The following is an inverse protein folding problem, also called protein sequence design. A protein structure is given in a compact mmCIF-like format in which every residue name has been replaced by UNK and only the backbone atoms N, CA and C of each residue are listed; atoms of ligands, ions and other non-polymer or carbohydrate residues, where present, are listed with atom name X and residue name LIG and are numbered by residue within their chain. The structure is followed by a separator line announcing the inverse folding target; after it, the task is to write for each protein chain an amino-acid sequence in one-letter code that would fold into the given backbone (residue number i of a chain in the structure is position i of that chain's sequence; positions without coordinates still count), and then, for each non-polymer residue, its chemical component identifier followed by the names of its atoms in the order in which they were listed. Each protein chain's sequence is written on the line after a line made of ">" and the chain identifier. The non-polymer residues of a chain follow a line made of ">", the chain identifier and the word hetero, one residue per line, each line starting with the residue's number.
data_IF_631792920298
#
_entry.id   IF_631792920298
#
_cell.length_a   1.000
_cell.length_b   1.000
_cell.length_c   1.000
_cell.angle_alpha   90.00
_cell.angle_beta   90.00
_cell.angle_gamma   90.00
#
_symmetry.space_group_name_H-M   'P 1'
#
loop_
_entity.id
_entity.type
_entity.pdbx_description
1 polymer ?
#
# COMPACT_ATOMS: atom_id res chain seq x y z
N UNK A 1 2.57 -30.82 77.35
CA UNK A 1 1.81 -30.95 76.41
C UNK A 1 1.01 -30.03 75.91
N UNK A 2 0.27 -29.47 76.91
CA UNK A 2 -0.60 -28.10 77.03
C UNK A 2 -0.19 -26.74 76.29
N UNK A 3 1.02 -26.70 76.74
CA UNK A 3 1.58 -25.61 76.03
C UNK A 3 2.00 -25.64 74.69
N UNK A 4 2.26 -26.53 74.17
CA UNK A 4 2.95 -27.30 72.64
C UNK A 4 1.34 -27.26 72.01
N UNK A 5 0.66 -27.40 72.52
CA UNK A 5 -0.86 -27.48 71.78
C UNK A 5 -1.55 -26.14 71.65
N UNK A 6 -1.26 -25.35 72.44
CA UNK A 6 -1.27 -23.99 72.93
C UNK A 6 -0.94 -23.25 71.85
N UNK A 7 0.69 -23.49 71.41
CA UNK A 7 1.14 -22.49 70.89
C UNK A 7 1.33 -22.74 69.33
N UNK A 8 0.72 -24.40 69.07
CA UNK A 8 0.62 -24.78 67.66
C UNK A 8 -1.31 -23.80 67.11
N UNK A 9 -2.32 -23.68 67.95
CA UNK A 9 -3.60 -23.30 67.72
C UNK A 9 -3.03 -21.36 67.80
N UNK A 10 -2.14 -21.19 68.50
CA UNK A 10 -2.20 -20.15 68.02
C UNK A 10 -1.54 -19.29 66.93
N UNK A 11 -0.39 -20.69 66.34
CA UNK A 11 -0.09 -19.85 65.33
C UNK A 11 -1.13 -20.27 63.88
N UNK A 12 -2.29 -21.72 64.05
CA UNK A 12 -2.81 -21.77 62.98
C UNK A 12 -4.10 -20.81 63.14
N UNK A 13 -4.46 -19.91 64.27
CA UNK A 13 -5.69 -19.00 64.23
C UNK A 13 -4.55 -17.95 63.22
N UNK A 14 -3.52 -17.31 63.63
CA UNK A 14 -2.94 -16.02 63.26
C UNK A 14 -2.56 -16.43 61.92
N UNK A 15 -2.27 -17.57 61.08
CA UNK A 15 -1.90 -18.00 59.45
C UNK A 15 -3.72 -17.59 58.65
N UNK A 16 -4.84 -18.27 59.34
CA UNK A 16 -5.90 -18.50 59.22
C UNK A 16 -6.35 -16.71 59.43
N UNK A 17 -5.82 -15.98 59.86
CA UNK A 17 -6.55 -14.53 59.67
C UNK A 17 -5.41 -13.81 58.50
N UNK A 18 -4.06 -13.79 58.36
CA UNK A 18 -3.61 -14.00 57.49
C UNK A 18 -4.00 -14.35 55.97
N UNK A 19 -4.28 -15.35 55.96
CA UNK A 19 -4.47 -16.09 54.67
C UNK A 19 -6.14 -15.12 54.26
N UNK A 20 -7.02 -15.24 54.98
CA UNK A 20 -8.00 -14.34 55.00
C UNK A 20 -8.31 -12.74 54.48
N UNK A 21 -7.00 -12.24 55.09
CA UNK A 21 -6.49 -10.83 54.35
C UNK A 21 -6.07 -10.69 53.65
N UNK A 22 -5.42 -11.47 52.81
CA UNK A 22 -4.82 -11.58 51.63
C UNK A 22 -5.57 -11.74 50.77
N UNK A 23 -6.33 -12.79 51.14
CA UNK A 23 -7.42 -13.07 50.24
C UNK A 23 -8.21 -12.22 50.08
N UNK A 24 -9.06 -11.01 51.12
CA UNK A 24 -9.57 -9.42 50.49
C UNK A 24 -9.23 -8.69 50.36
N UNK A 25 -7.46 -8.65 50.37
CA UNK A 25 -6.85 -7.51 49.89
C UNK A 25 -6.71 -7.54 48.37
N UNK A 26 -6.63 -8.74 47.97
CA UNK A 26 -6.50 -9.40 46.44
C UNK A 26 -7.88 -9.07 45.68
N UNK A 27 -8.93 -9.39 46.12
CA UNK A 27 -10.08 -9.22 45.74
C UNK A 27 -10.79 -7.40 45.98
N UNK A 28 -10.53 -6.85 46.76
CA UNK A 28 -10.18 -5.54 47.39
C UNK A 28 -8.94 -4.79 45.69
N UNK A 29 -8.30 -5.15 45.88
CA UNK A 29 -7.41 -4.51 44.71
C UNK A 29 -7.28 -5.15 43.34
N UNK A 30 -8.11 -5.96 42.97
CA UNK A 30 -8.57 -6.59 41.66
C UNK A 30 -7.57 -6.93 41.39
N UNK A 31 -7.04 -7.80 41.57
CA UNK A 31 -5.21 -8.52 41.04
C UNK A 31 -5.27 -10.27 41.15
N UNK A 32 -5.50 -10.67 40.08
CA UNK A 32 -6.20 -11.87 39.46
C UNK A 32 -4.92 -12.61 40.17
N UNK A 33 -3.68 -12.58 40.11
CA UNK A 33 -2.14 -13.00 40.61
C UNK A 33 -2.29 -13.70 41.85
N UNK A 34 -2.53 -12.23 42.95
CA UNK A 34 -2.39 -11.93 44.58
C UNK A 34 -3.85 -13.20 44.35
N UNK A 35 -4.74 -13.00 43.92
CA UNK A 35 -6.12 -13.81 44.35
C UNK A 35 -6.15 -15.42 44.27
N UNK A 36 -4.87 -15.74 43.16
CA UNK A 36 -4.49 -17.13 42.54
C UNK A 36 -3.40 -17.75 44.00
N UNK A 37 -2.65 -16.67 44.10
CA UNK A 37 -2.12 -17.61 45.41
C UNK A 37 -2.36 -17.41 47.01
N UNK A 38 -3.61 -16.29 46.69
CA UNK A 38 -4.35 -16.35 47.97
C UNK A 38 -5.08 -17.56 48.18
N UNK A 39 -5.69 -18.34 47.21
CA UNK A 39 -6.31 -19.48 46.50
C UNK A 39 -5.73 -20.98 46.76
N UNK A 40 -4.36 -20.64 46.80
CA UNK A 40 -3.27 -21.65 46.72
C UNK A 40 -3.43 -22.88 47.52
N UNK A 41 -3.61 -24.24 47.35
CA UNK A 41 -3.85 -25.66 47.93
C UNK A 41 -3.69 -25.34 49.54
N UNK A 42 -2.86 -24.72 49.77
CA UNK A 42 -2.18 -24.81 51.51
C UNK A 42 -3.34 -23.64 51.75
N UNK A 43 -3.30 -22.91 51.33
CA UNK A 43 -4.92 -21.62 51.71
C UNK A 43 -6.07 -22.04 51.95
N UNK A 44 -5.78 -22.30 51.00
CA UNK A 44 -7.96 -23.59 51.37
C UNK A 44 -7.94 -23.94 52.46
N UNK A 45 -6.58 -24.88 52.78
CA UNK A 45 -7.11 -25.58 54.18
C UNK A 45 -7.18 -24.73 55.19
N UNK A 46 -6.61 -23.94 55.18
CA UNK A 46 -7.16 -22.59 56.23
C UNK A 46 -8.48 -21.44 55.88
N UNK A 47 -8.97 -21.76 55.02
CA UNK A 47 -10.32 -20.84 54.53
C UNK A 47 -11.40 -21.70 54.47
N UNK A 48 -12.41 -21.14 54.74
CA UNK A 48 -14.41 -21.74 55.08
C UNK A 48 -14.38 -21.69 53.03
N UNK A 49 -14.78 -23.53 52.97
CA UNK A 49 -15.50 -23.54 51.74
C UNK A 49 -16.27 -22.03 50.65
N UNK A 50 -17.66 -21.79 51.54
CA UNK A 50 -17.56 -20.50 50.97
C UNK A 50 -16.47 -19.10 50.61
N UNK A 51 -15.72 -18.87 51.31
CA UNK A 51 -14.73 -18.05 51.16
C UNK A 51 -13.35 -18.60 49.59
N UNK A 52 -13.48 -20.06 49.59
CA UNK A 52 -13.00 -20.65 48.40
C UNK A 52 -13.61 -20.42 47.17
N UNK A 53 -14.83 -20.46 47.76
CA UNK A 53 -16.14 -20.78 46.09
C UNK A 53 -16.35 -19.22 45.89
N UNK A 54 -16.10 -18.11 47.01
CA UNK A 54 -16.19 -16.85 46.46
C UNK A 54 -14.81 -16.50 45.75
N UNK A 55 -13.90 -16.55 46.29
CA UNK A 55 -12.55 -16.47 45.42
C UNK A 55 -12.31 -16.78 44.09
N UNK A 56 -12.71 -18.14 43.81
CA UNK A 56 -12.83 -18.81 42.97
C UNK A 56 -13.52 -18.10 41.46
N UNK A 57 -14.79 -17.66 42.45
CA UNK A 57 -15.59 -17.05 41.24
C UNK A 57 -14.42 -15.21 40.77
N UNK A 58 -15.00 -14.79 42.24
CA UNK A 58 -13.75 -13.56 41.91
C UNK A 58 -12.46 -13.65 41.02
N UNK A 59 -12.07 -14.34 40.62
CA UNK A 59 -10.73 -14.74 39.97
C UNK A 59 -11.19 -15.43 38.20
N UNK A 60 -12.35 -15.44 38.30
CA UNK A 60 -12.93 -16.15 37.09
C UNK A 60 -13.77 -14.99 36.24
N UNK A 61 -13.72 -13.85 37.15
CA UNK A 61 -14.60 -12.61 36.44
C UNK A 61 -12.73 -11.35 36.18
N UNK A 62 -12.18 -11.39 36.94
CA UNK A 62 -10.87 -10.82 37.28
C UNK A 62 -9.99 -11.32 35.90
N UNK A 63 -9.52 -12.93 35.38
CA UNK A 63 -8.88 -13.44 34.17
C UNK A 63 -9.92 -12.81 33.07
N UNK A 64 -11.39 -13.10 33.02
CA UNK A 64 -12.06 -12.68 31.60
C UNK A 64 -11.94 -10.95 31.26
N UNK A 65 -11.95 -10.35 32.50
CA UNK A 65 -11.63 -9.30 32.18
C UNK A 65 -9.98 -8.65 31.84
N UNK A 66 -8.92 -9.33 32.57
CA UNK A 66 -7.53 -9.14 31.93
C UNK A 66 -7.97 -9.53 30.50
N UNK A 67 -8.04 -10.86 29.76
CA UNK A 67 -8.08 -11.19 28.82
C UNK A 67 -8.40 -10.05 27.87
N UNK A 68 -9.96 -9.54 28.13
CA UNK A 68 -10.89 -8.79 27.34
C UNK A 68 -9.71 -7.41 27.24
N UNK A 69 -8.95 -6.97 28.15
CA UNK A 69 -8.17 -5.57 28.11
C UNK A 69 -6.72 -6.27 27.65
N UNK A 70 -6.14 -7.63 27.65
CA UNK A 70 -5.10 -7.78 26.57
C UNK A 70 -5.27 -7.99 25.00
N UNK A 71 -6.59 -8.41 25.03
CA UNK A 71 -7.38 -8.62 23.60
C UNK A 71 -7.27 -7.20 22.68
N UNK A 72 -8.19 -6.15 23.61
CA UNK A 72 -8.32 -4.48 23.36
C UNK A 72 -6.26 -4.10 23.04
N UNK A 73 -5.78 -4.17 23.82
CA UNK A 73 -4.19 -3.80 23.50
C UNK A 73 -3.94 -4.14 22.03
N UNK A 74 -3.99 -5.77 22.15
CA UNK A 74 -3.52 -6.52 20.97
C UNK A 74 -3.75 -5.82 19.58
N UNK A 75 -5.46 -5.60 19.82
CA UNK A 75 -6.27 -4.85 18.11
C UNK A 75 -5.78 -3.44 18.09
N UNK A 76 -5.32 -2.80 19.21
CA UNK A 76 -4.72 -1.15 19.11
C UNK A 76 -3.67 -1.41 18.58
N UNK A 77 -2.58 -2.47 18.60
CA UNK A 77 -1.41 -2.35 18.19
C UNK A 77 -1.30 -2.54 16.90
N UNK A 78 -2.24 -3.88 16.64
CA UNK A 78 -2.33 -4.26 15.44
C UNK A 78 -2.58 -2.74 14.31
N UNK A 79 -4.03 -2.01 14.73
CA UNK A 79 -4.58 -1.11 13.95
C UNK A 79 -3.48 -0.15 13.63
N UNK A 80 -2.63 0.28 15.07
CA UNK A 80 -1.37 1.05 14.63
C UNK A 80 -0.42 0.71 13.29
N UNK A 81 0.40 -0.76 13.57
CA UNK A 81 1.33 -1.57 12.50
C UNK A 81 0.13 -1.32 11.54
N UNK A 82 -0.90 -1.46 11.21
CA UNK A 82 -1.67 -1.79 9.73
C UNK A 82 -1.60 -0.33 9.38
N UNK A 83 -2.03 0.66 10.22
CA UNK A 83 -1.67 2.15 9.75
C UNK A 83 -0.34 2.67 9.40
N UNK A 84 0.88 2.18 9.86
CA UNK A 84 2.04 2.52 9.64
C UNK A 84 2.77 1.67 8.23
N UNK A 85 2.03 0.45 7.95
CA UNK A 85 2.54 0.04 6.87
C UNK A 85 1.27 0.19 5.43
N UNK A 86 0.30 0.61 5.67
CA UNK A 86 -0.43 1.05 4.75
C UNK A 86 -1.35 -0.09 4.58
N UNK A 87 -1.42 -0.99 5.49
CA UNK A 87 -2.25 -2.67 5.13
C UNK A 87 -4.03 -2.09 5.34
N UNK A 88 -4.59 -1.51 4.01
CA UNK A 88 -5.79 -1.24 4.01
C UNK A 88 -6.55 -2.53 4.94
N UNK A 89 -6.30 -3.80 4.31
CA UNK A 89 -7.42 -5.17 4.18
C UNK A 89 -7.31 -5.66 6.15
N UNK A 90 -5.89 -5.41 6.49
CA UNK A 90 -5.38 -5.71 7.84
C UNK A 90 -6.34 -4.46 8.38
N UNK A 91 -6.30 -3.17 8.38
CA UNK A 91 -6.75 -2.40 9.25
C UNK A 91 -8.35 -2.01 9.73
N UNK A 92 -8.92 -2.57 8.30
CA UNK A 92 -10.16 -3.09 8.40
C UNK A 92 -10.61 -4.01 9.25
N UNK A 93 -9.86 -5.16 9.29
CA UNK A 93 -10.05 -6.55 10.13
C UNK A 93 -10.08 -5.90 11.61
N UNK A 94 -8.96 -5.10 11.71
CA UNK A 94 -8.45 -4.80 13.23
C UNK A 94 -9.39 -3.70 13.45
N UNK A 95 -10.15 -2.69 12.62
CA UNK A 95 -11.48 -2.08 13.02
C UNK A 95 -12.33 -3.00 13.58
N UNK A 96 -13.12 -3.51 13.01
CA UNK A 96 -13.95 -4.41 13.23
C UNK A 96 -13.92 -5.11 14.57
N UNK A 97 -12.57 -5.75 15.04
CA UNK A 97 -12.34 -6.11 16.01
C UNK A 97 -12.43 -5.43 17.44
N UNK A 98 -11.90 -4.11 16.70
CA UNK A 98 -11.68 -2.69 17.85
C UNK A 98 -13.34 -2.69 18.26
N UNK A 99 -14.34 -2.35 17.26
CA UNK A 99 -15.63 -2.07 17.52
C UNK A 99 -15.94 -3.67 17.99
N UNK A 100 -15.99 -4.84 18.19
CA UNK A 100 -16.86 -5.72 18.73
C UNK A 100 -16.05 -6.16 19.96
N UNK A 101 -14.63 -5.52 20.25
CA UNK A 101 -14.26 -5.05 21.96
C UNK A 101 -14.73 -4.18 22.84
N UNK A 102 -14.93 -3.45 21.89
CA UNK A 102 -15.55 -2.14 22.80
C UNK A 102 -14.64 -1.17 23.17
N UNK A 103 -13.55 -1.06 22.36
CA UNK A 103 -12.56 -0.33 22.15
C UNK A 103 -12.62 1.66 22.40
N UNK A 104 -11.96 2.13 22.27
CA UNK A 104 -12.53 3.70 22.88
C UNK A 104 -12.97 4.19 21.38
N UNK A 105 -13.83 5.24 21.28
CA UNK A 105 -14.25 5.48 19.94
C UNK A 105 -13.84 6.44 19.34
N UNK A 106 -12.66 6.84 20.21
CA UNK A 106 -11.91 8.12 19.93
C UNK A 106 -10.79 7.13 19.17
N UNK A 107 -10.34 6.43 19.27
CA UNK A 107 -9.34 5.22 18.61
C UNK A 107 -9.40 5.13 17.35
N UNK A 108 -10.81 4.13 17.55
CA UNK A 108 -11.83 3.83 16.12
C UNK A 108 -11.76 5.03 15.22
N UNK A 109 -12.26 5.72 15.62
CA UNK A 109 -12.14 6.75 14.75
C UNK A 109 -10.85 7.34 13.85
N UNK A 110 -10.22 7.72 14.92
CA UNK A 110 -8.79 8.17 14.40
C UNK A 110 -7.63 7.06 13.79
N UNK A 111 -8.55 5.75 13.39
CA UNK A 111 -8.05 4.69 12.47
C UNK A 111 -9.00 4.99 11.41
N UNK A 112 -10.26 5.41 11.44
CA UNK A 112 -11.12 5.12 9.96
C UNK A 112 -10.60 6.49 9.43
N UNK A 113 -10.68 7.45 9.81
CA UNK A 113 -9.77 8.96 8.99
C UNK A 113 -8.40 8.52 8.66
N UNK A 114 -7.63 7.39 9.43
CA UNK A 114 -6.04 7.04 8.38
C UNK A 114 -6.45 5.94 7.01
N UNK A 115 -7.68 4.98 7.56
CA UNK A 115 -8.28 4.14 6.37
C UNK A 115 -8.59 5.12 5.20
N UNK A 116 -9.34 6.29 5.43
CA UNK A 116 -10.17 6.76 3.93
C UNK A 116 -8.56 7.77 3.44
N UNK A 117 -7.86 8.33 4.49
CA UNK A 117 -6.49 8.89 3.67
C UNK A 117 -5.53 7.83 3.31
N UNK A 118 -5.49 6.72 3.41
CA UNK A 118 -4.96 5.17 2.40
C UNK A 118 -5.49 5.19 1.14
N UNK A 119 -7.27 5.07 1.62
CA UNK A 119 -8.13 5.06 0.23
C UNK A 119 -7.68 5.92 -0.97
N UNK A 120 -7.79 7.49 -0.26
CA UNK A 120 -7.41 8.33 -1.16
C UNK A 120 -6.73 8.36 -1.81
N UNK A 121 -5.39 8.06 -1.48
CA UNK A 121 -3.98 7.83 -1.70
C UNK A 121 -4.13 6.31 -2.76
N UNK A 122 -4.31 5.49 -2.37
CA UNK A 122 -4.24 4.94 -3.52
C UNK A 122 -5.40 5.17 -4.55
N UNK A 123 -6.52 5.86 -4.69
CA UNK A 123 -7.24 5.98 -6.03
C UNK A 123 -6.12 7.14 -6.12
N UNK A 124 -5.46 8.21 -6.14
CA UNK A 124 -5.10 9.40 -6.31
C UNK A 124 -3.57 8.61 -7.43
N UNK A 125 -2.80 7.50 -6.73
CA UNK A 125 -2.26 6.65 -7.50
C UNK A 125 -2.90 5.74 -9.12
N UNK A 126 -3.59 5.09 -8.61
CA UNK A 126 -4.52 4.84 -9.92
C UNK A 126 -4.81 6.01 -10.83
N UNK A 127 -5.16 7.03 -10.26
CA UNK A 127 -5.81 7.98 -11.17
C UNK A 127 -4.48 8.21 -12.17
N UNK A 128 -2.88 8.68 -10.88
CA UNK A 128 -2.02 9.28 -11.76
C UNK A 128 -1.24 8.27 -12.95
N UNK A 129 -1.63 6.81 -12.46
CA UNK A 129 -1.10 5.49 -13.15
C UNK A 129 -1.60 5.66 -14.63
N UNK A 130 -3.52 5.55 -14.66
CA UNK A 130 -4.20 5.66 -16.03
C UNK A 130 -3.67 7.25 -16.48
N UNK A 131 -3.23 7.99 -15.87
CA UNK A 131 -2.98 9.47 -16.69
C UNK A 131 -1.95 8.89 -17.26
N UNK A 132 -0.56 8.90 -16.90
CA UNK A 132 0.73 8.53 -17.55
C UNK A 132 0.39 7.06 -18.44
N UNK A 133 0.12 6.16 -18.59
CA UNK A 133 -0.45 5.04 -19.71
C UNK A 133 -1.08 5.90 -20.67
N UNK A 134 -2.46 7.12 -20.61
CA UNK A 134 -2.59 7.45 -21.77
C UNK A 134 -1.05 8.35 -22.51
N UNK A 135 -0.46 9.43 -21.58
CA UNK A 135 0.34 10.20 -21.86
C UNK A 135 1.54 9.22 -22.74
N UNK A 136 1.90 8.33 -22.52
CA UNK A 136 2.93 7.45 -22.76
C UNK A 136 2.51 6.59 -23.94
N UNK A 137 0.84 6.09 -23.72
CA UNK A 137 0.56 5.76 -25.38
C UNK A 137 0.41 6.84 -26.23
N UNK A 138 0.22 8.39 -25.96
CA UNK A 138 0.47 9.09 -27.06
C UNK A 138 1.45 9.48 -27.60
N UNK A 139 2.44 9.36 -26.68
CA UNK A 139 4.13 9.71 -26.82
C UNK A 139 4.74 8.45 -28.19
N UNK A 140 4.18 7.11 -27.46
CA UNK A 140 4.46 5.88 -28.26
C UNK A 140 4.34 5.93 -29.39
N UNK A 141 3.06 6.74 -29.83
CA UNK A 141 2.32 6.91 -31.21
C UNK A 141 2.94 8.09 -32.03
N UNK A 142 3.38 8.74 -31.54
CA UNK A 142 4.22 9.85 -31.92
C UNK A 142 3.46 11.35 -32.93
N UNK A 143 2.07 11.60 -31.99
CA UNK A 143 1.22 12.30 -32.56
C UNK A 143 1.00 13.58 -31.76
N UNK A 144 2.02 14.79 -32.02
CA UNK A 144 2.47 16.25 -30.84
C UNK A 144 1.46 16.51 -30.25
N UNK A 145 -0.23 16.45 -31.74
CA UNK A 145 -1.32 17.37 -31.17
C UNK A 145 -2.05 16.25 -29.99
N UNK A 146 -2.12 14.76 -30.42
CA UNK A 146 -2.44 14.05 -29.34
C UNK A 146 -1.71 14.26 -28.32
N UNK A 147 -0.55 14.33 -28.29
CA UNK A 147 0.26 13.99 -26.89
C UNK A 147 -0.14 15.35 -25.97
N UNK A 148 -0.25 16.96 -26.78
CA UNK A 148 -0.80 17.85 -26.06
C UNK A 148 -2.00 17.73 -25.24
N UNK A 149 -3.06 17.09 -26.35
CA UNK A 149 -4.70 17.59 -26.05
C UNK A 149 -4.39 16.64 -24.83
N UNK A 150 -4.07 15.46 -24.67
CA UNK A 150 -3.82 14.27 -23.53
C UNK A 150 -3.42 15.11 -22.34
N UNK A 151 -2.14 15.73 -22.82
CA UNK A 151 -1.55 17.05 -21.29
C UNK A 151 -2.39 17.80 -21.31
N UNK A 152 -3.33 18.21 -21.99
CA UNK A 152 -4.56 19.47 -21.30
C UNK A 152 -5.28 18.62 -20.72
N UNK A 153 -5.43 17.56 -21.15
CA UNK A 153 -6.75 16.93 -19.96
C UNK A 153 -6.06 16.18 -18.92
N UNK A 154 -5.13 16.10 -18.53
CA UNK A 154 -4.63 15.20 -17.58
C UNK A 154 -3.28 16.02 -16.59
N UNK A 155 -2.94 17.34 -16.78
CA UNK A 155 -1.86 17.64 -16.21
C UNK A 155 -2.47 17.82 -14.68
N UNK A 156 -2.80 17.92 -14.37
CA UNK A 156 -3.59 18.17 -13.16
C UNK A 156 -3.09 16.96 -12.03
N UNK A 157 -3.22 15.85 -12.71
CA UNK A 157 -3.56 14.54 -12.24
C UNK A 157 -1.69 13.89 -12.00
N UNK A 158 -1.27 14.80 -12.57
CA UNK A 158 0.50 14.21 -12.87
C UNK A 158 1.53 15.06 -12.48
N UNK A 159 2.34 14.37 -11.67
CA UNK A 159 3.59 15.63 -11.52
C UNK A 159 4.20 16.21 -12.04
N UNK A 160 4.83 17.51 -11.36
CA UNK A 160 5.12 18.64 -12.52
C UNK A 160 6.21 17.68 -13.19
N UNK A 161 6.95 17.18 -12.95
CA UNK A 161 8.38 16.54 -12.96
C UNK A 161 8.08 15.59 -14.52
N UNK A 162 7.10 15.10 -14.29
CA UNK A 162 6.35 14.20 -15.33
C UNK A 162 5.96 15.16 -16.67
N UNK A 163 5.42 15.95 -16.70
CA UNK A 163 4.73 16.80 -17.80
C UNK A 163 5.99 17.45 -18.05
N UNK A 164 6.88 17.91 -17.27
CA UNK A 164 8.26 18.75 -18.30
C UNK A 164 9.13 17.61 -19.31
N UNK A 165 8.89 16.02 -18.65
CA UNK A 165 9.68 15.59 -19.21
C UNK A 165 9.10 15.28 -20.61
N UNK A 166 7.81 15.12 -20.66
CA UNK A 166 7.27 14.93 -22.06
C UNK A 166 7.12 16.35 -22.95
N UNK A 167 6.84 17.46 -21.99
CA UNK A 167 7.45 18.54 -22.87
C UNK A 167 8.38 18.57 -23.40
N UNK A 168 9.91 18.48 -22.84
CA UNK A 168 10.99 17.75 -23.21
C UNK A 168 11.31 17.36 -24.45
N UNK A 169 10.38 16.31 -24.83
CA UNK A 169 10.02 15.47 -26.09
C UNK A 169 9.84 15.69 -26.78
N UNK A 170 8.75 16.78 -26.50
CA UNK A 170 7.84 17.19 -28.03
C UNK A 170 8.64 17.93 -29.33
N UNK A 171 9.60 18.75 -29.05
CA UNK A 171 10.03 18.92 -30.43
C UNK A 171 10.98 18.00 -31.13
N UNK A 172 11.57 17.38 -30.52
CA UNK A 172 12.11 16.03 -30.83
C UNK A 172 11.00 15.06 -32.00
N UNK A 173 9.52 14.77 -31.24
CA UNK A 173 8.47 13.78 -31.63
C UNK A 173 8.22 14.85 -33.03
N UNK A 174 8.41 16.17 -32.76
CA UNK A 174 7.65 16.76 -33.92
C UNK A 174 8.52 16.95 -35.51
N UNK A 175 9.70 17.12 -34.75
CA UNK A 175 10.91 16.84 -36.02
C UNK A 175 10.91 15.68 -36.78
N UNK A 176 10.70 14.57 -36.10
CA UNK A 176 10.38 12.98 -36.27
C UNK A 176 9.21 13.00 -37.27
N UNK A 177 7.36 13.89 -37.11
CA UNK A 177 6.51 13.64 -36.94
C UNK A 177 6.55 13.92 -39.01
N UNK A 178 7.48 15.77 -39.00
CA UNK A 178 7.59 16.12 -40.40
C UNK A 178 8.66 15.48 -40.83
N UNK A 179 9.50 14.70 -40.59
CA UNK A 179 10.45 14.16 -41.50
C UNK A 179 9.62 12.69 -41.90
N UNK A 180 9.11 12.43 -41.09
CA UNK A 180 8.11 10.86 -41.40
C UNK A 180 7.03 11.65 -42.87
N UNK A 181 6.66 12.93 -42.43
CA UNK A 181 5.67 13.18 -43.76
C UNK A 181 6.51 13.87 -44.99
N UNK A 182 7.60 14.43 -45.00
CA UNK A 182 8.52 14.67 -46.37
C UNK A 182 8.68 13.37 -47.19
N UNK A 183 9.05 12.15 -46.21
CA UNK A 183 9.56 11.36 -46.67
C UNK A 183 8.41 10.53 -47.23
N UNK A 184 7.19 10.54 -46.94
CA UNK A 184 5.67 9.90 -47.09
C UNK A 184 5.73 10.42 -48.62
N UNK A 185 5.66 12.13 -48.64
CA UNK A 185 5.72 12.53 -49.92
C UNK A 185 6.21 12.33 -51.04
N UNK A 186 7.53 12.43 -50.69
CA UNK A 186 8.29 11.57 -51.66
C UNK A 186 8.59 10.62 -52.73
N UNK A 187 8.20 9.49 -51.34
CA UNK A 187 8.05 8.42 -52.01
C UNK A 187 6.61 8.46 -52.83
N UNK A 188 5.69 8.96 -52.32
CA UNK A 188 4.09 9.01 -53.07
C UNK A 188 4.59 10.12 -54.69
N UNK A 189 5.23 10.82 -54.31
CA UNK A 189 5.95 11.77 -56.15
C UNK A 189 6.62 10.56 -56.63
N UNK A 190 7.48 10.12 -56.20
CA UNK A 190 8.42 8.63 -57.01
C UNK A 190 7.55 7.91 -57.69
N UNK A 191 6.28 7.36 -56.62
CA UNK A 191 5.19 6.38 -57.26
C UNK A 191 4.75 6.62 -58.16
N UNK A 192 4.22 8.04 -58.57
CA UNK A 192 3.58 8.64 -59.39
C UNK A 192 4.06 8.79 -60.51
N UNK A 193 5.35 9.93 -60.48
CA UNK A 193 5.61 9.80 -61.95
C UNK A 193 6.94 9.64 -62.30
N UNK A 194 7.60 9.12 -60.90
CA UNK A 194 9.48 7.85 -61.49
C UNK A 194 10.19 8.78 -61.98
N UNK A 195 10.21 10.35 -61.60
CA UNK A 195 11.24 11.44 -62.62
C UNK A 195 12.21 11.01 -61.19
N UNK A 196 13.53 10.54 -62.79
CA UNK A 196 14.82 11.01 -61.89
C UNK A 196 15.59 11.84 -60.68
N UNK A 197 14.79 13.08 -60.84
CA UNK A 197 14.52 14.17 -59.95
C UNK A 197 14.46 13.76 -58.14
N UNK A 198 13.55 12.75 -58.30
CA UNK A 198 12.66 12.29 -57.05
C UNK A 198 13.34 11.00 -56.59
N UNK A 199 13.82 10.46 -57.54
CA UNK A 199 14.73 9.09 -56.79
C UNK A 199 16.27 10.09 -56.16
N UNK A 200 16.76 11.39 -56.94
CA UNK A 200 17.75 11.59 -56.07
C UNK A 200 17.33 12.43 -54.77
N UNK A 201 16.07 12.90 -55.04
CA UNK A 201 15.70 13.58 -53.61
C UNK A 201 15.19 12.82 -52.98
N UNK A 202 14.64 11.56 -53.18
CA UNK A 202 14.96 10.18 -51.62
C UNK A 202 15.98 9.73 -51.21
N UNK A 203 17.12 9.93 -52.30
CA UNK A 203 18.68 9.42 -51.69
C UNK A 203 18.72 10.61 -50.95
N UNK A 204 19.14 11.65 -50.71
CA UNK A 204 19.25 13.29 -49.98
C UNK A 204 18.49 13.12 -49.00
N UNK A 205 17.04 12.34 -48.89
CA UNK A 205 16.37 12.32 -47.95
C UNK A 205 16.79 10.71 -46.94
N UNK A 206 17.01 9.83 -47.78
CA UNK A 206 17.86 8.57 -46.89
C UNK A 206 19.09 9.16 -45.64
N UNK A 207 19.89 9.63 -46.37
CA UNK A 207 20.99 10.54 -45.75
C UNK A 207 20.69 11.18 -44.14
N UNK A 208 19.38 11.45 -44.40
CA UNK A 208 19.16 13.00 -43.77
C UNK A 208 18.13 11.82 -42.51
N UNK A 209 17.54 10.80 -42.65
CA UNK A 209 16.81 9.87 -42.31
C UNK A 209 17.82 8.83 -41.12
N UNK A 210 19.30 8.20 -41.75
CA UNK A 210 19.83 7.77 -41.18
C UNK A 210 20.83 8.60 -39.80
N UNK A 211 20.47 9.70 -40.23
CA UNK A 211 21.50 10.72 -38.95
C UNK A 211 20.35 11.31 -38.28
N UNK A 212 18.82 10.82 -38.58
CA UNK A 212 17.76 11.42 -37.42
C UNK A 212 17.53 10.22 -36.58
N UNK A 213 16.75 10.67 -35.35
CA UNK A 213 16.21 9.95 -34.65
C UNK A 213 15.40 9.27 -34.52
N UNK A 214 15.15 8.89 -35.95
CA UNK A 214 13.65 8.17 -36.03
C UNK A 214 14.01 6.43 -35.89
N UNK A 215 13.00 5.34 -35.69
CA UNK A 215 13.11 4.45 -34.92
C UNK A 215 14.05 3.40 -36.03
N UNK A 216 14.83 2.16 -35.24
CA UNK A 216 15.83 1.74 -36.84
C UNK A 216 15.07 0.75 -37.75
N UNK A 217 13.02 0.92 -37.94
CA UNK A 217 12.64 -0.38 -38.53
C UNK A 217 11.82 0.81 -39.69
N UNK A 218 12.03 1.84 -38.88
CA UNK A 218 11.57 3.07 -40.14
C UNK A 218 12.23 3.38 -40.88
N UNK A 219 13.96 3.49 -40.53
CA UNK A 219 14.93 4.00 -41.19
C UNK A 219 15.32 2.38 -42.47
N UNK A 220 15.27 1.27 -42.11
CA UNK A 220 15.21 0.09 -42.84
C UNK A 220 14.35 -0.11 -44.15
N UNK A 221 13.19 0.50 -43.82
CA UNK A 221 11.78 0.47 -44.87
C UNK A 221 12.31 1.73 -45.58
N UNK A 222 12.62 2.84 -45.76
CA UNK A 222 12.70 4.30 -46.27
C UNK A 222 14.18 3.42 -47.39
N UNK A 223 15.02 2.61 -46.99
CA UNK A 223 16.86 2.30 -47.10
C UNK A 223 15.98 1.43 -48.24
N UNK A 224 15.31 0.21 -47.98
CA UNK A 224 14.83 -1.08 -48.80
C UNK A 224 13.88 -0.51 -50.14
N UNK A 225 13.28 0.34 -49.68
CA UNK A 225 12.31 1.09 -50.62
C UNK A 225 13.17 2.02 -51.59
N UNK A 226 14.02 2.80 -51.48
CA UNK A 226 14.67 3.55 -52.48
C UNK A 226 15.80 2.40 -52.91
N UNK A 227 16.01 0.96 -52.52
CA UNK A 227 16.83 0.21 -52.88
C UNK A 227 15.83 -0.32 -54.43
N UNK A 228 14.85 -0.47 -53.97
CA UNK A 228 14.16 -1.04 -54.78
C UNK A 228 13.74 0.02 -55.94
N UNK A 229 13.57 1.15 -55.37
CA UNK A 229 13.80 2.19 -57.10
C UNK A 229 14.66 2.19 -57.63
N UNK A 230 15.73 2.18 -57.29
CA UNK A 230 16.63 2.06 -58.11
C UNK A 230 16.82 1.32 -59.11
N UNK A 231 16.87 -0.77 -58.38
CA UNK A 231 16.67 -1.65 -59.08
C UNK A 231 15.50 -1.57 -60.33
N UNK A 232 14.72 -0.58 -60.23
CA UNK A 232 13.63 -0.67 -61.02
C UNK A 232 13.80 0.28 -61.85
N UNK A 233 14.73 1.55 -61.78
CA UNK A 233 15.36 2.29 -62.91
C UNK A 233 16.16 1.62 -63.71
N UNK A 234 16.83 0.69 -63.48
CA UNK A 234 18.14 0.61 -64.24
C UNK A 234 17.82 -0.61 -64.90
N UNK A 235 16.55 -1.54 -65.05
CA UNK A 235 16.22 -2.37 -65.62
C UNK A 235 14.96 -1.79 -66.59
N UNK A 236 15.00 -0.60 -66.97
CA UNK A 236 14.22 0.73 -68.13
C UNK A 236 15.07 1.08 -68.85
#
# INVERSE_FOLDING_TARGET
>A
RFKTQFTRLREFVRRQVEVRQALHDAVAGRRSAALSEALSEAACEMLLPVEITWGKKELEVLEKEEEKERKKEATKKAIFEALQEGQVDELTKSLEQARALGCAMRDIRRAELGLEALHKKAQQEREEKGAWEEVERAVQEGDVQKVLSVLDRVEELLPPDKVEAVKKKLPAMQARGELRKEVRAAMKRWEADRRPEDLMTLQCMVNRVKRSALPKEEIDQVVNFVQQAKTSHKHR
#
